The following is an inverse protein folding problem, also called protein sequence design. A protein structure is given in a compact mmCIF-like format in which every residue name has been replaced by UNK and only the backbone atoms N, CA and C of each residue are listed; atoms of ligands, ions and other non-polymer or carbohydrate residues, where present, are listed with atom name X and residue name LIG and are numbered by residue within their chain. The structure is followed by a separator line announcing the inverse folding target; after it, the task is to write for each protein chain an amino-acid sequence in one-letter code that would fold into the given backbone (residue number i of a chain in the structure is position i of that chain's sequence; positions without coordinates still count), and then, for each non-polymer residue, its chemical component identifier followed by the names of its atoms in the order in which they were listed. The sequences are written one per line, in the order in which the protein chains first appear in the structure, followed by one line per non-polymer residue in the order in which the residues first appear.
data_IF_138774802297
#
_entry.id   IF_138774802297
#
_cell.length_a   1.000
_cell.length_b   1.000
_cell.length_c   1.000
_cell.angle_alpha   90.00
_cell.angle_beta   90.00
_cell.angle_gamma   90.00
#
_symmetry.space_group_name_H-M   'P 1'
#
loop_
_entity.id
_entity.type
_entity.pdbx_description
1 polymer ?
#
# COMPACT_ATOMS: atom_id res chain seq x y z
N UNK A 1 -13.05 -3.01 -10.09
CA UNK A 1 -12.49 -3.43 -9.11
C UNK A 1 -11.81 -1.31 -9.04
N UNK A 2 -10.66 -1.20 -9.41
CA UNK A 2 -10.24 -0.11 -9.12
C UNK A 2 -10.72 1.44 -9.22
N UNK A 3 -11.83 0.84 -9.90
CA UNK A 3 -12.13 2.36 -9.34
C UNK A 3 -13.74 2.51 -8.27
N UNK A 4 -14.08 1.11 -7.92
CA UNK A 4 -14.55 1.08 -7.06
C UNK A 4 -13.69 1.06 -5.29
N UNK A 5 -12.88 0.97 -5.74
CA UNK A 5 -11.69 0.93 -4.50
C UNK A 5 -11.59 2.72 -4.67
N UNK A 6 -11.07 2.95 -5.35
CA UNK A 6 -10.87 4.61 -5.31
C UNK A 6 -12.39 5.35 -5.09
N UNK A 7 -13.76 5.06 -5.07
CA UNK A 7 -14.67 5.68 -5.11
C UNK A 7 -14.58 5.83 -3.01
N UNK A 8 -14.70 4.26 -2.45
CA UNK A 8 -14.14 4.12 -1.57
C UNK A 8 -13.59 4.54 -0.60
N UNK A 9 -12.18 4.91 -1.28
CA UNK A 9 -10.93 5.53 -0.67
C UNK A 9 -11.62 7.04 -0.49
N UNK A 10 -12.42 7.68 -1.19
CA UNK A 10 -12.70 9.26 -1.45
C UNK A 10 -13.83 9.29 -0.56
N UNK A 11 -14.72 8.59 -0.41
CA UNK A 11 -15.47 8.20 0.58
C UNK A 11 -15.10 8.33 1.75
N UNK A 12 -14.27 7.21 2.22
CA UNK A 12 -13.70 7.27 3.63
C UNK A 12 -13.24 8.62 4.13
N UNK A 13 -12.40 9.32 3.33
CA UNK A 13 -11.78 10.43 3.31
C UNK A 13 -12.82 11.57 3.49
N UNK A 14 -14.18 12.07 2.64
CA UNK A 14 -14.92 13.03 3.01
C UNK A 14 -15.42 12.68 4.39
N UNK A 15 -15.71 11.44 4.59
CA UNK A 15 -16.04 11.17 6.35
C UNK A 15 -15.43 11.22 7.50
N UNK A 16 -13.81 11.49 7.46
CA UNK A 16 -12.70 11.76 8.05
C UNK A 16 -12.56 13.13 8.17
N UNK A 17 -12.91 13.71 7.19
CA UNK A 17 -12.43 15.23 7.02
C UNK A 17 -13.88 15.98 7.85
N UNK A 18 -14.69 15.33 7.63
CA UNK A 18 -16.26 15.50 8.99
C UNK A 18 -16.00 14.94 9.83
N UNK A 19 -15.54 14.03 10.40
CA UNK A 19 -15.05 13.46 11.85
C UNK A 19 -14.29 14.82 12.33
N UNK A 20 -13.16 15.09 11.81
CA UNK A 20 -11.63 15.92 12.20
C UNK A 20 -12.52 17.36 12.06
N UNK A 21 -13.45 17.72 11.94
CA UNK A 21 -14.16 19.16 11.56
C UNK A 21 -14.94 18.87 12.98
N UNK A 22 -15.92 17.92 13.34
CA UNK A 22 -16.61 18.20 14.33
C UNK A 22 -15.95 17.61 15.50
N UNK A 23 -14.92 17.00 15.73
CA UNK A 23 -13.65 16.91 17.06
C UNK A 23 -13.32 18.36 17.50
N UNK A 24 -12.94 19.52 16.62
CA UNK A 24 -12.38 20.52 16.00
C UNK A 24 -13.38 21.22 16.58
N UNK A 25 -14.29 20.94 16.26
CA UNK A 25 -15.75 21.86 17.00
C UNK A 25 -16.09 21.93 18.26
N UNK A 26 -15.76 20.80 18.66
CA UNK A 26 -16.15 20.12 20.00
C UNK A 26 -15.47 20.81 21.32
N UNK A 27 -13.81 20.58 20.65
CA UNK A 27 -12.87 21.50 21.48
C UNK A 27 -13.31 23.15 21.36
N UNK A 28 -13.22 23.52 20.25
CA UNK A 28 -13.44 24.74 20.30
C UNK A 28 -14.81 25.73 21.50
N UNK A 29 -16.11 24.58 20.64
CA UNK A 29 -17.32 24.88 21.65
C UNK A 29 -16.89 24.95 23.12
N UNK A 30 -16.15 23.96 23.63
CA UNK A 30 -16.34 23.51 25.21
C UNK A 30 -15.09 24.93 25.79
N UNK A 31 -14.52 25.33 24.41
CA UNK A 31 -13.39 26.09 25.25
C UNK A 31 -14.10 27.58 25.23
N UNK A 32 -15.06 27.73 24.67
CA UNK A 32 -15.70 29.02 24.55
C UNK A 32 -17.08 29.20 25.57
N UNK A 33 -17.56 28.14 25.89
CA UNK A 33 -19.14 28.21 26.62
C UNK A 33 -19.19 27.65 27.40
N UNK A 34 -17.29 27.29 28.19
CA UNK A 34 -17.37 27.02 29.52
C UNK A 34 -16.95 29.04 30.22
N UNK A 35 -18.41 29.29 30.41
CA UNK A 35 -18.00 30.77 31.21
C UNK A 35 -17.59 30.31 32.98
N UNK A 36 -16.85 29.01 32.98
CA UNK A 36 -16.11 29.26 34.74
C UNK A 36 -14.93 29.62 34.25
N UNK A 37 -13.95 30.70 35.27
CA UNK A 37 -12.53 30.72 35.77
C UNK A 37 -11.27 29.24 35.09
N UNK A 38 -10.61 29.47 34.28
CA UNK A 38 -9.65 28.59 33.95
C UNK A 38 -9.02 27.42 35.66
N UNK A 39 -9.26 28.63 36.58
CA UNK A 39 -8.26 27.87 37.60
C UNK A 39 -9.54 26.49 38.23
N UNK A 40 -10.62 26.77 38.04
CA UNK A 40 -11.61 26.20 38.32
C UNK A 40 -11.65 24.58 36.97
N UNK A 41 -11.74 24.97 35.99
CA UNK A 41 -11.37 23.85 34.98
C UNK A 41 -10.45 23.14 34.75
N UNK A 42 -9.18 23.77 35.57
CA UNK A 42 -8.02 22.55 35.58
C UNK A 42 -8.10 21.58 37.13
N UNK A 43 -8.70 22.03 37.42
CA UNK A 43 -8.89 20.69 38.67
C UNK A 43 -9.31 19.66 37.97
N UNK A 44 -7.93 18.54 38.25
CA UNK A 44 -7.93 17.34 37.80
C UNK A 44 -8.83 16.14 38.48
N UNK A 45 -10.11 16.48 37.96
CA UNK A 45 -11.31 16.13 38.49
C UNK A 45 -12.01 15.25 37.29
N UNK A 46 -13.00 14.10 37.38
CA UNK A 46 -13.81 13.48 36.37
C UNK A 46 -14.76 14.81 35.87
N UNK A 47 -14.64 15.67 34.93
CA UNK A 47 -15.27 15.99 34.27
C UNK A 47 -15.00 16.13 32.81
N UNK A 48 -16.32 16.28 32.05
CA UNK A 48 -16.14 15.97 30.67
C UNK A 48 -15.15 16.65 30.12
N UNK A 49 -14.93 17.76 29.98
CA UNK A 49 -13.94 19.01 29.69
C UNK A 49 -12.13 18.71 29.19
N UNK A 50 -12.13 18.65 30.79
CA UNK A 50 -11.04 17.84 31.29
C UNK A 50 -10.62 16.54 30.33
N UNK A 51 -11.38 15.58 30.39
CA UNK A 51 -11.61 14.48 29.80
C UNK A 51 -11.31 14.73 27.92
N UNK A 52 -12.21 15.57 27.37
CA UNK A 52 -12.07 15.83 26.33
C UNK A 52 -10.87 16.67 25.95
N UNK A 53 -10.30 17.18 26.60
CA UNK A 53 -9.17 18.13 26.50
C UNK A 53 -7.72 17.15 26.63
N UNK A 54 -7.48 16.46 27.55
CA UNK A 54 -6.67 15.61 27.64
C UNK A 54 -6.25 14.63 27.03
N UNK A 55 -7.54 13.47 26.74
CA UNK A 55 -7.63 13.19 25.51
C UNK A 55 -6.55 13.52 23.90
N UNK A 56 -7.60 14.70 23.93
CA UNK A 56 -6.89 15.23 22.67
C UNK A 56 -5.79 15.86 22.58
N UNK A 57 -5.48 16.42 23.85
CA UNK A 57 -3.82 17.08 23.64
C UNK A 57 -2.96 15.54 23.63
N UNK A 58 -3.65 14.20 24.18
CA UNK A 58 -2.68 12.90 24.54
C UNK A 58 -2.70 12.60 22.99
N UNK A 59 -3.81 12.37 22.04
CA UNK A 59 -3.92 11.64 21.03
C UNK A 59 -3.03 12.57 19.56
N UNK A 60 -2.91 14.06 20.11
CA UNK A 60 -2.54 15.13 18.65
C UNK A 60 -1.38 15.57 19.25
N UNK A 61 -1.59 16.33 20.55
CA UNK A 61 -0.27 17.02 20.85
C UNK A 61 0.64 16.03 21.37
N UNK A 62 0.86 15.12 21.95
CA UNK A 62 2.14 13.99 21.67
C UNK A 62 2.87 13.88 20.34
N UNK A 63 2.00 13.57 19.18
CA UNK A 63 2.70 13.81 18.14
C UNK A 63 3.51 14.67 17.64
N UNK A 64 2.89 16.22 18.16
CA UNK A 64 3.62 17.65 17.58
C UNK A 64 4.74 17.82 19.00
N UNK A 65 4.44 17.41 20.64
CA UNK A 65 5.42 17.63 20.84
C UNK A 65 6.69 16.46 20.59
N UNK A 66 6.54 14.94 20.34
CA UNK A 66 7.47 14.57 19.68
C UNK A 66 8.32 14.91 18.77
N UNK A 67 7.51 15.75 17.76
CA UNK A 67 8.55 16.35 16.51
C UNK A 67 8.95 17.19 17.04
N UNK A 68 8.70 18.14 18.28
CA UNK A 68 9.46 19.16 18.38
C UNK A 68 10.59 18.73 19.27
N UNK A 69 10.64 17.67 20.17
CA UNK A 69 11.41 16.64 20.18
C UNK A 69 13.06 16.52 19.43
N UNK A 70 12.25 15.66 18.28
CA UNK A 70 13.08 15.11 17.00
C UNK A 70 13.68 16.33 16.65
N UNK A 71 13.61 17.96 16.57
CA UNK A 71 14.31 18.70 16.12
C UNK A 71 13.87 19.37 14.87
N UNK A 72 12.88 18.22 13.75
CA UNK A 72 11.82 18.73 12.81
C UNK A 72 10.72 18.78 13.20
N UNK A 73 9.80 19.83 13.54
CA UNK A 73 8.16 20.17 13.08
C UNK A 73 7.71 20.39 12.03
N UNK A 74 8.69 20.20 10.98
CA UNK A 74 7.99 20.83 9.69
C UNK A 74 6.92 19.78 8.46
N UNK A 75 7.17 18.34 8.98
CA UNK A 75 6.76 17.54 8.37
C UNK A 75 5.14 17.37 8.90
N UNK A 76 5.19 17.91 9.96
CA UNK A 76 3.48 17.79 10.67
C UNK A 76 2.83 19.06 10.03
N UNK A 77 3.49 20.03 9.75
CA UNK A 77 2.61 21.01 8.92
C UNK A 77 2.55 20.50 7.58
N UNK A 78 2.98 20.11 7.10
CA UNK A 78 3.19 20.08 5.51
C UNK A 78 2.21 19.06 5.13
N UNK A 79 2.33 17.64 5.72
CA UNK A 79 1.68 16.36 5.73
C UNK A 79 0.62 15.67 6.42
N UNK A 80 0.42 16.39 7.67
CA UNK A 80 -0.58 16.02 8.34
C UNK A 80 -2.23 15.98 8.06
N UNK A 81 -2.35 16.78 7.01
CA UNK A 81 -3.92 16.92 7.20
C UNK A 81 -3.88 15.84 6.12
N UNK A 82 -3.04 15.52 5.15
CA UNK A 82 -3.23 14.24 4.01
C UNK A 82 -3.37 13.21 4.98
N UNK A 83 -2.31 13.39 5.92
CA UNK A 83 -2.55 11.97 6.31
C UNK A 83 -3.72 11.14 7.88
N UNK A 84 -4.00 12.27 7.92
CA UNK A 84 -5.20 12.22 8.75
C UNK A 84 -6.58 12.03 7.93
N UNK A 85 -6.69 12.56 6.73
CA UNK A 85 -8.29 12.20 6.01
C UNK A 85 -7.38 10.58 5.37
N UNK A 86 -6.64 10.25 5.04
CA UNK A 86 -6.31 8.95 4.43
C UNK A 86 -6.30 7.54 5.22
N UNK A 87 -5.78 8.14 6.49
CA UNK A 87 -6.06 6.99 7.46
C UNK A 87 -7.15 5.99 8.07
N UNK A 88 -8.54 5.96 7.75
CA UNK A 88 -9.45 4.86 8.26
C UNK A 88 -9.11 4.58 6.69
N UNK A 89 -8.60 4.71 5.34
CA UNK A 89 -8.65 4.06 3.98
C UNK A 89 -7.56 3.03 4.55
N UNK A 90 -6.26 3.42 4.76
CA UNK A 90 -4.74 3.08 5.46
C UNK A 90 -5.80 1.84 6.18
N UNK A 91 -6.29 2.18 7.55
CA UNK A 91 -6.14 0.83 8.53
C UNK A 91 -7.47 -0.11 8.00
N UNK A 92 -8.22 0.71 7.13
CA UNK A 92 -9.39 -0.53 6.26
C UNK A 92 -8.19 -1.01 5.16
N UNK A 93 -7.44 -0.82 4.44
CA UNK A 93 -6.98 -1.34 3.35
C UNK A 93 -5.89 -2.42 3.74
N UNK A 94 -5.66 -1.87 4.76
CA UNK A 94 -4.22 -3.18 5.60
C UNK A 94 -4.88 -4.06 6.06
N UNK A 95 -6.08 -4.13 6.61
CA UNK A 95 -6.46 -4.90 7.04
C UNK A 95 -7.21 -5.80 6.43
N UNK A 96 -8.07 -5.27 5.37
CA UNK A 96 -7.91 -6.35 4.36
C UNK A 96 -7.25 -7.14 3.99
N UNK A 97 -6.04 -6.18 3.28
CA UNK A 97 -4.75 -7.25 2.82
C UNK A 97 -3.91 -8.08 3.64
N UNK A 98 -4.33 -7.81 5.29
CA UNK A 98 -3.77 -8.76 6.10
C UNK A 98 -4.43 -9.98 6.27
N UNK A 99 -6.02 -9.96 6.44
CA UNK A 99 -6.71 -10.88 6.49
C UNK A 99 -6.84 -11.77 5.24
N UNK A 100 -6.72 -11.25 3.96
CA UNK A 100 -7.36 -11.86 2.95
C UNK A 100 -5.51 -12.53 2.13
N UNK A 101 -4.64 -12.16 2.78
CA UNK A 101 -3.42 -12.54 2.77
C UNK A 101 -2.91 -13.59 3.68
N UNK A 102 -4.08 -13.79 4.76
CA UNK A 102 -3.76 -14.97 5.87
C UNK A 102 -4.21 -16.19 5.26
N UNK A 103 -5.00 -15.91 4.34
CA UNK A 103 -5.64 -17.48 3.63
C UNK A 103 -4.33 -17.94 2.50
N UNK A 104 -3.83 -17.30 2.26
CA UNK A 104 -2.55 -17.40 0.82
C UNK A 104 -1.44 -17.20 1.02
N UNK A 105 -1.11 -17.96 1.72
CA UNK A 105 0.21 -18.77 2.56
C UNK A 105 0.96 -19.24 1.88
N UNK A 106 0.67 -18.87 0.24
CA UNK A 106 1.99 -19.74 -1.03
C UNK A 106 2.71 -17.93 -1.67
N UNK A 107 3.10 -17.67 -0.18
CA UNK A 107 4.65 -16.54 -1.32
C UNK A 107 5.40 -17.44 -2.03
N UNK A 108 5.56 -16.79 -3.28
CA UNK A 108 6.93 -17.12 -4.27
C UNK A 108 6.36 -18.63 -4.77
N UNK A 109 5.54 -19.09 -5.02
CA UNK A 109 5.32 -20.41 -5.94
C UNK A 109 3.62 -20.59 -6.62
N UNK A 110 2.86 -19.60 -6.91
CA UNK A 110 2.09 -19.27 -7.61
C UNK A 110 2.38 -19.24 -8.85
N UNK A 111 2.40 -20.14 -9.63
CA UNK A 111 2.97 -20.30 -11.11
C UNK A 111 3.77 -21.08 -11.23
N UNK A 112 4.92 -21.33 -9.88
CA UNK A 112 6.44 -22.12 -10.55
C UNK A 112 6.27 -23.53 -10.23
N UNK A 113 5.02 -24.07 -9.87
CA UNK A 113 4.81 -25.75 -10.11
C UNK A 113 4.48 -26.27 -11.56
N UNK A 114 4.68 -24.95 -12.32
CA UNK A 114 4.75 -25.70 -13.74
C UNK A 114 6.18 -25.39 -13.98
N UNK A 115 7.00 -25.96 -14.34
CA UNK A 115 8.06 -26.30 -14.84
C UNK A 115 7.73 -25.88 -16.05
N UNK A 116 7.61 -24.52 -16.87
CA UNK A 116 7.86 -24.47 -18.09
C UNK A 116 9.37 -25.10 -18.27
N UNK A 117 9.83 -26.12 -18.46
CA UNK A 117 10.68 -26.27 -18.93
C UNK A 117 10.52 -26.76 -20.46
N UNK A 118 10.22 -25.12 -21.66
CA UNK A 118 10.43 -25.29 -22.72
C UNK A 118 12.21 -25.15 -22.91
N UNK A 119 12.47 -26.46 -23.06
CA UNK A 119 13.96 -26.28 -23.52
C UNK A 119 14.46 -26.06 -24.70
N UNK A 120 13.55 -25.05 -25.03
CA UNK A 120 14.53 -24.45 -26.62
C UNK A 120 14.62 -25.85 -27.24
N UNK A 121 15.62 -25.95 -28.05
CA UNK A 121 16.05 -26.73 -29.10
C UNK A 121 16.52 -28.21 -28.57
N UNK A 122 16.62 -27.95 -27.30
CA UNK A 122 17.47 -29.29 -26.47
C UNK A 122 16.39 -30.57 -27.38
N UNK A 123 16.60 -31.30 -27.61
CA UNK A 123 15.98 -32.97 -28.40
C UNK A 123 16.95 -33.97 -27.04
N UNK A 124 16.08 -34.47 -27.05
CA UNK A 124 17.20 -36.06 -26.03
C UNK A 124 16.83 -36.95 -27.28
N UNK A 125 17.96 -37.28 -27.08
CA UNK A 125 18.42 -38.55 -27.81
C UNK A 125 18.74 -39.54 -27.36
N UNK A 126 18.55 -40.28 -26.50
CA UNK A 126 18.34 -41.62 -25.45
C UNK A 126 18.55 -40.83 -24.15
N UNK A 127 18.35 -41.76 -23.33
CA UNK A 127 18.23 -42.11 -21.64
C UNK A 127 19.22 -41.05 -20.76
N UNK A 128 19.75 -40.69 -21.10
CA UNK A 128 20.90 -39.73 -20.66
C UNK A 128 21.81 -38.75 -21.20
N UNK A 129 21.78 -38.15 -22.31
CA UNK A 129 22.33 -36.67 -23.03
C UNK A 129 21.57 -36.34 -24.03
N UNK A 130 21.54 -35.03 -23.68
CA UNK A 130 21.28 -34.14 -24.12
C UNK A 130 21.52 -33.31 -25.20
N UNK A 131 21.36 -33.12 -26.67
CA UNK A 131 22.23 -32.62 -27.52
C UNK A 131 21.44 -31.29 -27.70
N UNK A 132 22.47 -30.33 -27.68
CA UNK A 132 22.36 -29.17 -27.60
C UNK A 132 23.05 -28.31 -29.12
N UNK A 133 21.80 -27.69 -30.01
CA UNK A 133 22.90 -27.13 -30.92
C UNK A 133 23.02 -25.67 -30.70
N UNK A 134 24.24 -25.69 -30.29
CA UNK A 134 24.82 -24.35 -30.09
C UNK A 134 25.68 -23.67 -31.31
N UNK A 135 25.32 -22.60 -31.70
CA UNK A 135 25.86 -21.95 -32.80
C UNK A 135 27.18 -21.74 -32.47
N UNK A 136 27.57 -22.10 -33.87
CA UNK A 136 29.04 -22.41 -33.99
C UNK A 136 29.90 -21.39 -34.95
N UNK A 137 29.09 -20.47 -35.51
CA UNK A 137 29.33 -19.75 -36.62
C UNK A 137 29.99 -18.40 -35.69
N UNK A 138 31.07 -17.81 -36.21
CA UNK A 138 31.61 -16.44 -35.90
C UNK A 138 30.82 -15.58 -35.73
N UNK A 139 29.79 -15.39 -37.09
CA UNK A 139 29.04 -14.63 -37.14
C UNK A 139 27.87 -14.40 -36.45
N UNK A 140 26.96 -15.33 -35.42
CA UNK A 140 26.34 -15.88 -34.92
C UNK A 140 26.51 -15.29 -33.42
N UNK A 141 27.80 -15.39 -32.89
CA UNK A 141 28.40 -15.05 -31.52
C UNK A 141 28.58 -13.52 -31.61
N UNK A 142 29.01 -12.95 -32.47
CA UNK A 142 29.36 -11.53 -32.77
C UNK A 142 27.74 -10.90 -32.52
N UNK A 143 27.34 -11.36 -33.20
CA UNK A 143 26.04 -10.71 -33.34
C UNK A 143 24.76 -10.97 -31.68
N UNK A 144 24.98 -11.70 -32.02
CA UNK A 144 24.25 -11.83 -30.17
C UNK A 144 24.73 -10.81 -29.32
N UNK A 145 26.56 -10.72 -29.51
CA UNK A 145 26.86 -10.47 -28.07
C UNK A 145 26.96 -8.42 -28.49
N UNK A 146 26.59 -8.09 -29.76
CA UNK A 146 26.45 -6.70 -30.37
C UNK A 146 24.76 -6.55 -30.13
N UNK A 147 23.86 -7.55 -30.20
CA UNK A 147 22.34 -7.51 -29.30
C UNK A 147 22.24 -7.16 -28.10
N UNK A 148 22.98 -8.10 -27.03
CA UNK A 148 23.72 -8.06 -25.76
C UNK A 148 23.42 -6.49 -25.58
N UNK A 149 24.70 -6.29 -26.10
CA UNK A 149 25.52 -4.61 -25.73
C UNK A 149 24.23 -3.58 -26.28
N UNK A 150 23.13 -3.72 -27.20
CA UNK A 150 22.42 -2.76 -27.20
C UNK A 150 21.20 -2.87 -26.51
N UNK A 151 21.12 -4.09 -25.71
CA UNK A 151 19.78 -4.35 -24.98
C UNK A 151 20.49 -3.64 -23.37
N UNK A 152 21.54 -3.53 -23.28
CA UNK A 152 22.37 -3.00 -22.04
C UNK A 152 22.19 -1.85 -22.07
N UNK A 153 22.32 -1.50 -23.40
CA UNK A 153 22.74 0.32 -23.58
C UNK A 153 21.33 1.27 -23.26
N UNK A 154 20.47 0.22 -24.48
CA UNK A 154 18.74 0.94 -24.12
C UNK A 154 17.79 -0.15 -23.14
N UNK A 155 17.35 0.24 -22.07
CA UNK A 155 16.93 -0.11 -21.43
C UNK A 155 15.41 -0.12 -21.75
N UNK A 156 15.45 -0.87 -22.53
CA UNK A 156 13.99 -1.32 -23.43
C UNK A 156 12.81 -1.34 -22.17
N UNK A 157 11.90 -0.56 -21.72
CA UNK A 157 10.71 -0.63 -20.76
C UNK A 157 9.99 -2.16 -21.01
N UNK A 158 10.47 -3.02 -20.21
CA UNK A 158 9.98 -4.74 -20.68
C UNK A 158 8.58 -4.08 -20.34
N UNK A 159 7.49 -4.59 -21.66
CA UNK A 159 5.73 -4.07 -21.45
C UNK A 159 5.44 -4.89 -20.34
N UNK A 160 4.27 -4.09 -19.30
CA UNK A 160 3.87 -5.00 -18.21
C UNK A 160 3.68 -6.66 -18.48
N UNK A 161 3.79 -7.37 -18.17
CA UNK A 161 3.41 -8.80 -18.71
C UNK A 161 1.56 -8.55 -18.63
N UNK A 162 1.32 -9.49 -19.82
CA UNK A 162 -0.10 -9.28 -19.78
C UNK A 162 -0.51 -10.48 -19.31
N UNK A 163 -1.80 -9.92 -18.26
CA UNK A 163 -2.23 -10.81 -17.48
C UNK A 163 -2.27 -12.78 -17.82
N UNK A 164 -2.34 -13.51 -17.61
CA UNK A 164 -2.52 -14.56 -18.05
C UNK A 164 -4.27 -14.86 -18.19
N UNK A 165 -4.50 -15.20 -19.04
CA UNK A 165 -6.07 -15.96 -18.82
C UNK A 165 -6.62 -16.74 -18.07
N UNK A 166 -5.86 -17.67 -17.76
CA UNK A 166 -5.83 -18.73 -16.03
C UNK A 166 -6.84 -17.54 -14.89
N UNK A 167 -5.26 -16.58 -14.97
CA UNK A 167 -5.81 -15.25 -14.18
C UNK A 167 -6.96 -14.35 -14.37
N UNK A 168 -7.17 -14.23 -15.65
CA UNK A 168 -8.64 -12.96 -15.89
C UNK A 168 -10.02 -14.03 -15.77
N UNK A 169 -9.79 -15.16 -15.57
CA UNK A 169 -11.02 -16.52 -15.45
C UNK A 169 -10.91 -17.09 -13.99
N UNK A 170 -10.51 -16.81 -13.09
CA UNK A 170 -9.78 -16.54 -11.58
C UNK A 170 -10.71 -15.59 -11.10
N UNK A 171 -10.01 -14.22 -11.27
CA UNK A 171 -10.60 -12.92 -11.23
C UNK A 171 -12.12 -12.74 -11.44
N UNK A 172 -12.42 -13.17 -12.70
CA UNK A 172 -13.73 -13.01 -13.19
C UNK A 172 -14.99 -14.35 -12.44
N UNK A 173 -14.37 -14.68 -11.89
CA UNK A 173 -15.30 -15.98 -10.37
C UNK A 173 -15.36 -15.96 -9.12
N UNK A 174 -13.69 -15.31 -9.21
CA UNK A 174 -13.92 -14.65 -7.77
C UNK A 174 -14.88 -12.79 -7.52
N UNK A 175 -14.51 -12.48 -8.63
CA UNK A 175 -15.93 -10.87 -8.92
C UNK A 175 -17.14 -11.78 -8.29
N UNK A 176 -17.52 -12.65 -9.81
CA UNK A 176 -19.01 -13.55 -9.48
C UNK A 176 -19.38 -13.53 -7.85
N UNK A 177 -19.09 -14.43 -7.43
CA UNK A 177 -18.68 -14.65 -6.03
C UNK A 177 -18.72 -13.85 -4.90
N UNK A 178 -18.48 -12.35 -5.16
CA UNK A 178 -18.61 -11.52 -3.94
C UNK A 178 -20.14 -10.60 -4.17
N UNK A 179 -20.47 -10.45 -5.43
CA UNK A 179 -21.61 -10.05 -5.79
C UNK A 179 -23.18 -10.78 -5.35
#
# INVERSE_FOLDING_TARGET
AKKMFMTGMVVYCIIMMYTVFSALYMVVTQLKLSDQPLEERLKLGNNTFTNIIVSTLSTVGLYFFMSFLYLDPWHMFTSSAQYFALLPSYICTLQVYAFCNTHDVTWGTKGDNMIHTDLGAARTTGSSTVELEMPSEQLDIDSGYDEALRNLRDRLEVAPPELSEAQMQEDYYRAVRTY
#
